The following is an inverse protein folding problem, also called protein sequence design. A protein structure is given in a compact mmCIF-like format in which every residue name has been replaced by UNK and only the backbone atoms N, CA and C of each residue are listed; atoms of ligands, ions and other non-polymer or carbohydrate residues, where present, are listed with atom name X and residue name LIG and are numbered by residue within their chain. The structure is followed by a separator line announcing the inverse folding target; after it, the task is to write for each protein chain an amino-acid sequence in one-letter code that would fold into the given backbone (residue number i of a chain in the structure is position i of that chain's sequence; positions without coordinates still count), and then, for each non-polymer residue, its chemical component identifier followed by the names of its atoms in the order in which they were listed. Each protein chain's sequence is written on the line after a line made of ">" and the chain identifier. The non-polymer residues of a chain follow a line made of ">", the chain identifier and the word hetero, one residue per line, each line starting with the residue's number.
data_IF_290397257541
#
_entry.id   IF_290397257541
#
_cell.length_a   1.000
_cell.length_b   1.000
_cell.length_c   1.000
_cell.angle_alpha   90.00
_cell.angle_beta   90.00
_cell.angle_gamma   90.00
#
_symmetry.space_group_name_H-M   'P 1'
#
loop_
_entity.id
_entity.type
_entity.pdbx_description
1 polymer ?
#
# COMPACT_ATOMS: atom_id res chain seq x y z
N UNK A 1 -5.17 13.53 29.59
CA UNK A 1 -5.01 12.05 28.54
C UNK A 1 -5.22 12.65 27.28
N UNK A 2 -4.42 12.39 26.01
CA UNK A 2 -5.03 12.11 24.95
C UNK A 2 -5.82 10.97 24.50
N UNK A 3 -7.34 11.48 24.66
CA UNK A 3 -7.91 10.59 23.85
C UNK A 3 -7.81 9.34 22.88
N UNK A 4 -7.59 8.43 22.37
CA UNK A 4 -7.41 7.57 21.30
C UNK A 4 -7.77 8.14 19.72
N UNK A 5 -7.41 8.29 18.75
CA UNK A 5 -7.88 8.19 17.86
C UNK A 5 -9.06 7.57 16.80
N UNK A 6 -9.36 6.31 17.55
CA UNK A 6 -10.67 5.37 17.28
C UNK A 6 -11.70 5.72 18.27
N UNK A 7 -11.37 6.94 19.51
CA UNK A 7 -12.43 7.26 20.15
C UNK A 7 -13.18 8.63 19.62
N UNK A 8 -12.12 9.49 19.53
CA UNK A 8 -12.30 10.82 18.46
C UNK A 8 -12.90 9.95 17.09
N UNK A 9 -12.65 9.62 16.21
CA UNK A 9 -13.05 8.88 15.02
C UNK A 9 -14.94 8.67 15.39
N UNK A 10 -14.89 7.53 16.22
CA UNK A 10 -16.25 6.79 16.94
C UNK A 10 -17.23 8.63 17.21
N UNK A 11 -16.34 9.58 18.04
CA UNK A 11 -16.96 10.37 18.87
C UNK A 11 -17.61 11.41 17.70
N UNK A 12 -16.86 11.37 16.49
CA UNK A 12 -17.09 12.64 15.19
C UNK A 12 -18.46 12.49 15.12
N UNK A 13 -18.96 11.28 14.83
CA UNK A 13 -20.11 11.33 14.42
C UNK A 13 -21.32 11.02 15.46
N UNK A 14 -22.68 12.40 15.17
CA UNK A 14 -23.93 11.99 16.36
C UNK A 14 -24.46 10.74 16.00
N UNK A 15 -25.28 10.36 16.95
CA UNK A 15 -26.23 9.15 16.82
C UNK A 15 -26.65 8.97 15.29
N UNK A 16 -27.26 10.10 15.50
CA UNK A 16 -28.24 9.99 14.22
C UNK A 16 -27.74 9.59 13.05
N UNK A 17 -26.05 10.38 12.87
CA UNK A 17 -25.52 10.11 11.64
C UNK A 17 -24.67 8.18 11.73
N UNK A 18 -24.79 7.97 12.67
CA UNK A 18 -24.60 6.68 12.84
C UNK A 18 -25.46 5.80 12.25
N UNK A 19 -26.82 6.27 12.55
CA UNK A 19 -28.11 5.33 12.24
C UNK A 19 -28.47 5.40 10.79
N UNK A 20 -27.67 6.65 9.92
CA UNK A 20 -28.37 6.84 8.65
C UNK A 20 -27.22 6.43 8.20
N UNK A 21 -25.75 6.28 8.38
CA UNK A 21 -24.65 5.42 7.74
C UNK A 21 -25.24 3.89 7.67
N UNK A 22 -25.49 3.40 8.61
CA UNK A 22 -25.97 1.91 8.94
C UNK A 22 -27.58 1.64 8.12
N UNK A 23 -28.40 2.48 8.08
CA UNK A 23 -29.30 2.41 6.75
C UNK A 23 -29.43 2.54 5.94
N UNK A 24 -28.38 3.26 4.70
CA UNK A 24 -27.72 3.62 4.10
C UNK A 24 -27.31 2.24 3.76
N UNK A 25 -26.04 1.52 4.29
CA UNK A 25 -25.30 0.39 4.22
C UNK A 25 -25.86 -0.97 3.76
N UNK A 26 -26.94 -0.93 5.19
CA UNK A 26 -28.31 -1.94 4.81
C UNK A 26 -29.34 -1.61 3.52
N UNK A 27 -29.83 -0.95 3.07
CA UNK A 27 -30.03 -0.30 2.00
C UNK A 27 -29.68 -0.92 0.83
N UNK A 28 -27.92 -0.42 0.75
CA UNK A 28 -26.99 -1.05 -0.27
C UNK A 28 -27.48 -2.25 -0.60
N UNK A 29 -26.98 -3.04 0.59
CA UNK A 29 -26.79 -4.17 0.67
C UNK A 29 -27.82 -5.38 -0.08
N UNK A 30 -29.12 -4.72 0.65
CA UNK A 30 -30.21 -5.24 -0.36
C UNK A 30 -30.69 -4.85 -1.65
N UNK A 31 -31.07 -3.32 -1.76
CA UNK A 31 -30.88 -2.80 -2.78
C UNK A 31 -30.21 -3.26 -4.12
N UNK A 32 -28.85 -4.38 -4.03
CA UNK A 32 -27.91 -4.26 -4.83
C UNK A 32 -27.98 -5.65 -5.62
N UNK A 33 -28.10 -6.65 -4.79
CA UNK A 33 -28.78 -7.69 -5.45
C UNK A 33 -30.12 -8.10 -5.96
N UNK A 34 -31.16 -7.12 -4.98
CA UNK A 34 -32.66 -6.97 -6.01
C UNK A 34 -32.34 -6.65 -7.42
N UNK A 35 -31.61 -5.38 -7.29
CA UNK A 35 -32.00 -4.58 -8.99
C UNK A 35 -31.27 -5.79 -10.29
N UNK A 36 -30.21 -6.69 -9.23
CA UNK A 36 -29.47 -7.66 -10.13
C UNK A 36 -30.78 -8.73 -10.15
N UNK A 37 -31.53 -8.99 -9.73
CA UNK A 37 -32.55 -10.18 -9.68
C UNK A 37 -33.50 -10.00 -10.73
N UNK A 38 -34.06 -9.02 -9.47
CA UNK A 38 -35.46 -8.90 -10.15
C UNK A 38 -35.91 -7.97 -11.52
N UNK A 39 -35.12 -7.13 -11.74
CA UNK A 39 -34.91 -6.24 -13.15
C UNK A 39 -34.23 -7.09 -14.27
N UNK A 40 -35.58 -7.00 -15.59
CA UNK A 40 -34.65 -7.50 -16.97
C UNK A 40 -33.55 -6.90 -16.89
N UNK A 41 -32.73 -7.84 -18.08
CA UNK A 41 -31.43 -7.30 -18.48
C UNK A 41 -31.13 -6.44 -19.54
N UNK A 42 -32.54 -5.93 -19.96
CA UNK A 42 -32.61 -5.05 -21.14
C UNK A 42 -33.07 -3.35 -20.18
N UNK A 43 -33.63 -3.36 -18.87
CA UNK A 43 -33.76 -2.22 -18.04
C UNK A 43 -32.67 -1.52 -17.82
N UNK A 44 -32.52 0.12 -17.44
CA UNK A 44 -31.91 0.77 -16.99
C UNK A 44 -30.88 0.65 -15.75
N UNK A 45 -32.34 0.07 -15.31
CA UNK A 45 -31.71 -0.17 -13.60
C UNK A 45 -31.36 -1.36 -13.43
N UNK A 46 -31.09 -1.89 -14.31
CA UNK A 46 -30.25 -3.92 -13.85
C UNK A 46 -28.77 -3.56 -13.95
N UNK A 47 -28.34 -4.03 -12.58
CA UNK A 47 -27.35 -4.06 -12.31
C UNK A 47 -26.46 -5.29 -12.80
N UNK A 48 -25.46 -4.75 -13.24
CA UNK A 48 -24.94 -6.29 -14.13
C UNK A 48 -24.06 -7.06 -12.67
N UNK A 49 -23.82 -8.24 -13.09
CA UNK A 49 -22.88 -9.19 -12.31
C UNK A 49 -21.44 -8.60 -12.40
N UNK A 50 -20.79 -8.25 -13.68
CA UNK A 50 -19.84 -7.44 -14.18
C UNK A 50 -19.71 -6.05 -13.50
N UNK A 51 -20.48 -5.24 -13.31
CA UNK A 51 -20.46 -3.80 -12.41
C UNK A 51 -20.33 -4.43 -11.29
N UNK A 52 -21.05 -5.38 -10.38
CA UNK A 52 -20.89 -5.79 -8.65
C UNK A 52 -19.64 -6.18 -8.42
N UNK A 53 -18.64 -7.41 -9.37
CA UNK A 53 -17.58 -7.84 -9.33
C UNK A 53 -16.08 -6.56 -9.27
N UNK A 54 -16.82 -5.46 -10.27
CA UNK A 54 -15.74 -4.55 -10.75
C UNK A 54 -15.53 -4.00 -9.53
N UNK A 55 -16.52 -3.39 -8.88
CA UNK A 55 -16.71 -2.30 -7.98
C UNK A 55 -16.16 -3.12 -6.86
N UNK A 56 -16.70 -4.60 -6.27
CA UNK A 56 -15.65 -5.22 -5.22
C UNK A 56 -14.45 -5.08 -5.53
N UNK A 57 -13.69 -5.30 -6.94
CA UNK A 57 -12.31 -5.34 -7.01
C UNK A 57 -11.70 -4.16 -6.87
N UNK A 58 -12.46 -2.62 -7.31
CA UNK A 58 -11.76 -1.59 -7.00
C UNK A 58 -12.00 -1.21 -5.30
N UNK A 59 -13.15 -1.64 -4.91
CA UNK A 59 -12.71 -1.46 -2.98
C UNK A 59 -12.04 -1.95 -2.37
N UNK A 60 -11.87 -3.74 -2.98
CA UNK A 60 -9.99 -4.22 -2.34
C UNK A 60 -9.65 -3.38 -2.29
N UNK A 61 -8.66 -2.74 -4.08
CA UNK A 61 -7.79 -1.93 -4.08
C UNK A 61 -7.84 -0.83 -3.17
N UNK A 62 -8.89 0.26 -2.82
CA UNK A 62 -9.34 1.10 -2.21
C UNK A 62 -8.90 1.05 -0.84
N UNK A 63 -9.33 0.14 -0.61
CA UNK A 63 -8.60 -0.61 1.33
C UNK A 63 -7.33 0.03 1.65
N UNK A 64 -6.95 -1.16 0.36
CA UNK A 64 -5.19 -1.23 0.24
C UNK A 64 -4.68 0.03 0.22
N UNK A 65 -4.79 1.37 -0.39
CA UNK A 65 -5.23 2.04 -0.68
C UNK A 65 -4.83 2.85 0.41
N UNK A 66 -6.05 3.34 1.15
CA UNK A 66 -5.97 3.53 2.39
C UNK A 66 -5.50 3.24 3.73
N UNK A 67 -4.79 1.75 3.73
CA UNK A 67 -4.16 1.26 4.69
C UNK A 67 -2.37 2.09 4.24
N UNK A 68 -2.13 2.14 3.14
CA UNK A 68 -0.74 2.66 2.70
C UNK A 68 -0.55 4.46 3.13
N UNK A 69 -1.83 4.44 3.14
CA UNK A 69 -1.81 5.95 3.49
C UNK A 69 -1.79 6.28 4.66
N UNK A 70 -2.61 5.48 5.70
CA UNK A 70 -2.31 5.61 7.19
C UNK A 70 -1.00 4.93 7.77
N UNK A 71 -0.28 4.00 6.97
CA UNK A 71 1.27 3.29 7.33
C UNK A 71 2.05 5.03 7.25
N UNK A 72 2.05 4.87 6.01
CA UNK A 72 3.07 6.07 5.32
C UNK A 72 3.01 7.75 6.02
N UNK A 73 1.24 8.26 5.62
CA UNK A 73 0.84 9.70 5.87
C UNK A 73 1.00 9.68 7.23
N UNK A 74 0.37 8.62 8.18
CA UNK A 74 0.14 8.96 9.18
C UNK A 74 1.33 8.78 10.36
N UNK A 75 1.09 7.36 10.22
CA UNK A 75 2.46 6.59 10.60
C UNK A 75 4.10 6.99 10.43
N UNK A 76 4.30 7.72 9.39
CA UNK A 76 5.08 7.91 8.77
C UNK A 76 6.40 6.80 8.83
N UNK A 77 5.85 5.57 8.95
CA UNK A 77 6.24 4.40 8.48
C UNK A 77 6.66 3.88 6.99
N UNK A 78 7.67 3.73 6.72
CA UNK A 78 8.00 3.04 5.31
C UNK A 78 7.84 2.09 4.95
N UNK A 79 6.50 1.56 4.08
CA UNK A 79 5.91 0.55 3.53
C UNK A 79 6.98 -0.56 3.50
N UNK A 80 6.95 -2.08 3.69
CA UNK A 80 8.39 -3.07 3.08
C UNK A 80 8.36 -3.02 1.66
N UNK A 81 7.77 -2.08 0.84
CA UNK A 81 7.97 -2.19 -0.57
C UNK A 81 8.64 -0.97 -0.59
N UNK A 82 8.47 0.10 -0.13
CA UNK A 82 9.58 1.05 -0.28
C UNK A 82 10.67 1.04 0.24
N UNK A 83 11.04 0.52 1.76
CA UNK A 83 12.13 -0.18 2.34
C UNK A 83 13.11 -0.99 1.46
N UNK A 84 12.29 -1.66 0.20
CA UNK A 84 12.68 -3.12 -0.33
C UNK A 84 13.80 -2.24 -1.38
N UNK A 85 13.13 -1.29 -1.95
CA UNK A 85 13.60 -0.72 -3.03
C UNK A 85 14.45 0.50 -2.35
N UNK A 86 14.66 1.29 -1.47
CA UNK A 86 15.60 2.16 -0.66
C UNK A 86 16.42 1.26 -0.21
N UNK A 87 16.46 0.42 -0.16
CA UNK A 87 17.91 -0.56 0.65
C UNK A 87 18.44 -1.16 -0.95
N UNK A 88 17.68 -1.42 -1.33
CA UNK A 88 18.43 -2.05 -3.01
C UNK A 88 19.24 -0.64 -3.48
N UNK A 89 18.23 0.23 -3.96
CA UNK A 89 18.93 1.64 -4.16
C UNK A 89 20.27 1.82 -3.43
N UNK A 90 20.11 1.52 -2.08
CA UNK A 90 21.36 2.58 -1.60
C UNK A 90 22.26 1.29 -0.98
N UNK A 91 22.25 0.14 -1.25
CA UNK A 91 23.40 -0.92 -1.36
C UNK A 91 24.13 -0.61 -2.87
N UNK A 92 23.18 -0.72 -4.01
CA UNK A 92 23.84 -0.56 -5.23
C UNK A 92 24.67 0.93 -5.37
N UNK A 93 24.33 2.31 -4.44
CA UNK A 93 25.14 3.51 -4.54
C UNK A 93 26.58 3.34 -3.40
N UNK A 94 25.96 2.24 -2.63
CA UNK A 94 27.43 1.90 -1.83
C UNK A 94 28.47 1.46 -2.33
N UNK A 95 28.16 0.05 -3.33
CA UNK A 95 28.93 -0.29 -3.81
C UNK A 95 29.33 0.41 -4.86
N UNK A 96 28.16 1.23 -5.57
CA UNK A 96 29.37 2.31 -6.15
C UNK A 96 30.19 3.07 -5.80
N UNK A 97 30.10 3.85 -5.08
CA UNK A 97 30.83 4.77 -3.84
C UNK A 97 32.28 3.68 -3.52
N UNK A 98 32.21 2.52 -3.00
CA UNK A 98 33.19 1.61 -2.61
C UNK A 98 34.04 1.04 -3.56
N UNK A 99 33.43 1.35 -5.33
CA UNK A 99 34.23 1.00 -6.46
C UNK A 99 35.10 2.64 -6.98
N UNK A 100 34.61 3.56 -6.60
CA UNK A 100 35.12 4.81 -6.90
C UNK A 100 36.18 5.10 -5.96
N UNK A 101 36.53 4.33 -4.99
CA UNK A 101 37.40 4.64 -4.35
C UNK A 101 38.97 4.29 -5.06
N UNK A 102 38.72 2.87 -5.55
CA UNK A 102 39.55 2.20 -6.63
C UNK A 102 40.99 2.06 -5.70
N UNK A 103 42.14 2.74 -6.71
CA UNK A 103 43.10 2.42 -5.86
C UNK A 103 43.86 3.26 -4.90
N UNK A 104 42.91 4.06 -4.53
CA UNK A 104 43.13 4.79 -3.15
C UNK A 104 42.61 4.33 -2.06
N UNK A 105 41.91 2.73 -2.19
CA UNK A 105 41.92 2.03 -0.98
C UNK A 105 43.32 1.08 -0.53
N UNK A 106 42.64 0.41 0.61
CA UNK A 106 44.09 0.07 1.43
C UNK A 106 44.45 -1.17 0.59
N UNK A 107 44.04 -1.95 -0.48
CA UNK A 107 44.53 -3.34 -1.56
C UNK A 107 45.20 -2.13 -2.36
N UNK A 108 45.13 -1.42 -2.88
CA UNK A 108 44.90 -0.42 -3.94
C UNK A 108 44.63 -1.02 -5.63
N UNK A 109 43.26 -1.91 -5.22
CA UNK A 109 42.42 -2.78 -6.36
C UNK A 109 41.64 -1.91 -6.66
N UNK A 110 41.07 -2.18 -8.35
CA UNK A 110 40.15 -2.09 -8.74
C UNK A 110 38.98 -1.83 -8.29
N UNK A 111 39.16 -3.43 -7.61
CA UNK A 111 38.00 -4.06 -6.61
C UNK A 111 37.78 -3.09 -5.20
N UNK A 112 36.36 -2.96 -4.90
CA UNK A 112 35.75 -3.01 -3.89
C UNK A 112 36.76 -3.72 -2.77
N UNK A 113 37.25 -3.00 -1.65
CA UNK A 113 38.42 -3.60 -0.64
C UNK A 113 37.88 -4.53 0.15
N UNK A 114 36.69 -4.63 0.45
CA UNK A 114 35.51 -5.77 1.10
C UNK A 114 35.95 -6.98 0.38
N UNK A 115 35.88 -6.77 -1.33
CA UNK A 115 35.43 -8.07 -2.09
C UNK A 115 36.93 -8.48 -2.10
N UNK A 116 38.42 -7.31 -2.05
CA UNK A 116 39.63 -8.38 -1.86
C UNK A 116 39.80 -9.00 -0.75
N UNK A 117 39.60 -8.32 0.67
CA UNK A 117 39.36 -9.25 1.68
C UNK A 117 39.16 -10.00 1.99
N UNK A 118 37.95 -10.57 1.03
CA UNK A 118 37.47 -12.36 0.82
C UNK A 118 38.10 -12.70 -0.03
N UNK A 119 39.13 -12.43 -0.53
CA UNK A 119 40.02 -13.03 -1.79
C UNK A 119 39.21 -13.18 -3.04
N UNK A 120 38.20 -12.25 -3.29
CA UNK A 120 37.79 -12.45 -4.90
C UNK A 120 39.02 -11.35 -5.16
N UNK A 121 39.03 -12.05 -7.13
CA UNK A 121 40.58 -11.32 -8.14
C UNK A 121 39.89 -10.89 -9.08
N UNK A 122 37.99 -10.70 -9.11
CA UNK A 122 37.66 -10.41 -10.47
C UNK A 122 36.30 -9.66 -10.00
N UNK A 123 35.67 -9.25 -10.89
CA UNK A 123 33.75 -8.81 -10.45
C UNK A 123 33.39 -10.37 -11.48
N UNK A 124 32.30 -10.86 -10.48
CA UNK A 124 31.89 -12.03 -11.53
C UNK A 124 31.26 -11.66 -12.97
#
# INVERSE_FOLDING_TARGET
>A
MRESVTVRLLSALDKKSWLALGAFLALTLIAVPLLHLAVPPDSAFHVSAYAITLFGKIMCYAIVAVAMDLIWGYGGILSLGHGLFFALGGYAFGMYLMRQIGRDGSYRSDLPDFMVFLDWKELP
#
